data_IF_950114053241
#
_entry.id   IF_950114053241
#
_cell.length_a   1.000
_cell.length_b   1.000
_cell.length_c   1.000
_cell.angle_alpha   90.00
_cell.angle_beta   90.00
_cell.angle_gamma   90.00
#
_symmetry.space_group_name_H-M   'P 1'
#
loop_
_entity.id
_entity.type
_entity.pdbx_description
1 polymer ?
#
# COMPACT_ATOMS: atom_id res chain seq x y z
N UNK A 1 -30.11 9.63 -5.40
CA UNK A 1 -29.73 8.41 -6.38
C UNK A 1 -28.40 8.42 -6.94
N UNK A 2 -27.60 9.29 -7.52
CA UNK A 2 -26.33 9.98 -7.82
C UNK A 2 -25.15 10.36 -6.98
N UNK A 3 -25.39 10.51 -6.07
CA UNK A 3 -24.88 10.10 -4.83
C UNK A 3 -23.95 9.07 -4.26
N UNK A 4 -24.87 8.00 -4.26
CA UNK A 4 -24.53 6.63 -3.97
C UNK A 4 -23.29 6.01 -4.77
N UNK A 5 -23.53 6.28 -6.08
CA UNK A 5 -22.85 5.78 -7.60
C UNK A 5 -21.67 6.39 -7.63
N UNK A 6 -21.62 8.34 -7.01
CA UNK A 6 -20.21 8.32 -7.01
C UNK A 6 -19.87 8.60 -5.54
N UNK A 7 -20.08 7.73 -5.07
CA UNK A 7 -19.31 6.79 -3.64
C UNK A 7 -18.80 5.94 -4.28
N UNK A 8 -19.44 5.03 -4.94
CA UNK A 8 -18.89 3.85 -5.03
C UNK A 8 -17.77 3.70 -6.49
N UNK A 9 -17.75 4.70 -6.91
CA UNK A 9 -16.45 5.41 -7.91
C UNK A 9 -15.54 5.53 -7.46
N UNK A 10 -15.79 6.53 -6.35
CA UNK A 10 -15.00 6.96 -5.25
C UNK A 10 -14.01 6.10 -4.84
N UNK A 11 -15.01 5.09 -4.13
CA UNK A 11 -14.08 3.69 -3.63
C UNK A 11 -13.83 2.86 -3.97
N UNK A 12 -13.94 2.43 -5.55
CA UNK A 12 -13.50 1.83 -6.27
C UNK A 12 -12.10 2.43 -7.12
N UNK A 13 -11.58 3.74 -7.11
CA UNK A 13 -10.30 4.39 -7.60
C UNK A 13 -9.86 4.66 -6.16
N UNK A 14 -9.89 4.52 -4.87
CA UNK A 14 -9.41 4.38 -3.72
C UNK A 14 -8.82 2.33 -2.99
N UNK A 15 -9.78 1.93 -4.22
CA UNK A 15 -9.09 0.47 -4.11
C UNK A 15 -8.34 -0.37 -5.13
N UNK A 16 -8.17 0.67 -6.24
CA UNK A 16 -6.89 0.75 -6.40
C UNK A 16 -5.81 1.12 -5.56
N UNK A 17 -6.06 1.22 -4.51
CA UNK A 17 -4.38 1.60 -3.16
C UNK A 17 -3.67 0.53 -4.11
N UNK A 18 -2.48 1.37 -4.68
CA UNK A 18 -0.73 0.93 -4.13
C UNK A 18 -0.83 -0.39 -3.92
N UNK A 19 -1.12 -1.32 -4.99
CA UNK A 19 -0.50 -2.96 -4.50
C UNK A 19 0.54 -3.07 -5.12
N UNK A 20 1.31 -3.44 -4.45
CA UNK A 20 2.94 -3.49 -4.24
C UNK A 20 3.24 -5.05 -4.87
N UNK A 21 4.54 -5.30 -5.37
CA UNK A 21 5.37 -6.21 -6.37
C UNK A 21 4.59 -7.27 -5.58
N UNK A 22 4.52 -7.96 -4.57
CA UNK A 22 4.05 -9.20 -3.93
C UNK A 22 2.71 -9.13 -3.69
N UNK A 23 2.36 -7.94 -3.43
CA UNK A 23 0.57 -7.71 -3.14
C UNK A 23 0.03 -7.97 -4.39
N UNK A 24 0.99 -7.47 -5.53
CA UNK A 24 -0.04 -8.26 -7.26
C UNK A 24 -0.76 -9.81 -6.65
N UNK A 25 -0.31 -10.39 -5.76
CA UNK A 25 -0.96 -11.69 -5.77
C UNK A 25 -1.97 -11.16 -4.67
N UNK A 26 -3.19 -12.01 -4.94
CA UNK A 26 -4.10 -11.97 -3.58
C UNK A 26 -3.86 -12.98 -2.87
N UNK A 27 -3.37 -14.91 -3.36
CA UNK A 27 -2.87 -15.04 -1.55
C UNK A 27 -1.78 -14.26 -0.93
N UNK A 28 -1.03 -13.82 -1.32
CA UNK A 28 0.31 -12.93 -0.30
C UNK A 28 -0.79 -12.20 0.56
N UNK A 29 -1.35 -11.51 0.14
CA UNK A 29 -2.20 -10.18 0.70
C UNK A 29 -3.26 -11.18 1.71
N UNK A 30 -4.09 -12.27 1.00
CA UNK A 30 -4.75 -12.91 2.13
C UNK A 30 -3.81 -13.06 3.48
N UNK A 31 -2.68 -13.84 3.09
CA UNK A 31 -2.39 -14.33 4.23
C UNK A 31 -1.47 -13.57 4.99
N UNK A 32 -0.91 -12.61 4.77
CA UNK A 32 -0.60 -11.22 5.44
C UNK A 32 -2.03 -11.04 6.14
N UNK A 33 -3.15 -10.18 5.92
CA UNK A 33 -4.14 -9.85 6.47
C UNK A 33 -4.57 -11.05 7.39
N UNK A 34 -4.42 -12.37 7.16
CA UNK A 34 -4.83 -13.57 7.86
C UNK A 34 -4.53 -13.33 9.03
N UNK A 35 -2.64 -13.26 8.99
CA UNK A 35 -1.33 -12.91 10.54
C UNK A 35 -1.94 -11.85 10.62
N UNK A 36 -1.93 -10.29 10.13
CA UNK A 36 -2.53 -9.52 11.06
C UNK A 36 -3.59 -9.69 11.92
N UNK A 37 -5.08 -10.35 11.36
CA UNK A 37 -5.87 -10.79 12.11
C UNK A 37 -5.61 -12.18 13.56
N UNK A 38 -4.85 -12.76 13.37
CA UNK A 38 -4.26 -13.53 14.71
C UNK A 38 -3.71 -13.03 15.54
N UNK A 39 -2.88 -11.58 15.52
CA UNK A 39 -2.18 -10.85 16.21
C UNK A 39 -3.37 -9.64 16.95
N UNK A 40 -4.08 -11.13 17.74
CA UNK A 40 -4.98 -10.57 18.65
C UNK A 40 -4.19 -10.37 20.08
N UNK A 41 -4.98 -9.58 20.77
CA UNK A 41 -4.59 -9.38 22.42
C UNK A 41 -4.48 -10.57 23.25
N UNK A 42 -4.48 -11.62 22.36
CA UNK A 42 -4.16 -13.53 22.97
C UNK A 42 -2.59 -13.60 22.51
N UNK A 43 -2.20 -12.65 21.73
CA UNK A 43 -0.87 -13.06 21.18
C UNK A 43 0.04 -12.40 21.55
N UNK A 44 -0.05 -10.68 21.33
CA UNK A 44 0.25 -9.68 22.08
C UNK A 44 -0.23 -9.08 22.88
N UNK A 45 0.05 -8.99 24.55
CA UNK A 45 -0.44 -8.35 25.78
C UNK A 45 -0.04 -7.31 25.67
N UNK A 46 1.07 -6.69 25.41
CA UNK A 46 1.44 -5.62 25.73
C UNK A 46 1.11 -4.26 24.27
N UNK A 47 0.17 -3.36 24.37
CA UNK A 47 -0.29 -2.55 23.65
C UNK A 47 0.98 -1.79 22.54
N UNK A 48 1.42 -1.28 23.24
CA UNK A 48 2.76 -0.92 22.38
C UNK A 48 3.44 -2.18 21.29
N UNK A 49 3.83 -3.50 21.80
CA UNK A 49 4.21 -4.48 20.80
C UNK A 49 3.30 -4.32 19.96
N UNK A 50 1.87 -4.69 20.51
CA UNK A 50 0.67 -4.86 19.37
C UNK A 50 0.82 -3.75 18.32
N UNK A 51 0.91 -2.52 18.54
CA UNK A 51 0.79 -1.46 17.43
C UNK A 51 1.71 -1.13 16.32
N UNK A 52 2.90 -1.64 17.31
CA UNK A 52 4.19 -2.19 16.30
C UNK A 52 4.16 -3.56 15.65
N UNK A 53 3.47 -4.02 15.64
CA UNK A 53 3.41 -5.62 14.70
C UNK A 53 2.31 -5.27 13.84
N UNK A 54 1.29 -4.57 14.01
CA UNK A 54 0.15 -4.54 13.29
C UNK A 54 0.96 -3.09 12.49
N UNK A 55 1.33 -2.34 12.69
CA UNK A 55 1.98 -1.45 12.04
C UNK A 55 2.83 -1.92 10.73
N UNK A 56 3.67 -2.78 11.01
CA UNK A 56 4.71 -3.94 10.11
C UNK A 56 3.81 -4.50 9.25
N UNK A 57 3.05 -5.07 9.82
CA UNK A 57 2.16 -6.07 8.58
C UNK A 57 0.96 -5.11 7.74
N UNK A 58 0.88 -4.00 8.19
CA UNK A 58 0.03 -3.28 7.86
C UNK A 58 0.93 -2.51 6.22
N UNK A 59 2.43 -2.38 6.57
CA UNK A 59 3.15 -1.65 5.74
C UNK A 59 3.29 -2.95 4.72
N UNK A 60 3.80 -3.98 5.39
CA UNK A 60 3.57 -4.98 4.35
C UNK A 60 2.84 -5.40 3.28
N UNK A 61 1.79 -5.50 3.89
CA UNK A 61 0.57 -5.48 3.25
C UNK A 61 0.20 -4.13 2.13
N UNK A 62 0.85 -3.16 2.52
CA UNK A 62 0.22 -2.00 1.68
C UNK A 62 1.40 -1.86 0.59
N UNK A 63 1.90 -0.66 0.51
CA UNK A 63 2.98 -0.27 -0.71
C UNK A 63 4.15 -1.10 0.00
N UNK A 64 4.89 -1.37 0.40
CA UNK A 64 6.34 -1.34 1.16
C UNK A 64 6.70 -2.20 0.15
N UNK A 65 6.80 -3.54 -0.66
CA UNK A 65 7.46 -4.09 -1.24
C UNK A 65 7.17 -3.51 -3.23
N UNK A 66 6.39 -2.66 -2.96
CA UNK A 66 6.55 -1.91 -4.29
C UNK A 66 7.39 -0.38 -4.50
N UNK A 67 7.37 0.09 -3.57
CA UNK A 67 8.09 0.91 -3.23
C UNK A 67 9.77 0.70 -2.70
N UNK A 68 9.91 -0.68 -2.57
CA UNK A 68 11.21 -1.21 -2.81
C UNK A 68 11.53 -1.57 -3.73
N UNK A 69 10.93 -2.08 -4.51
CA UNK A 69 10.81 -2.69 -6.25
C UNK A 69 11.27 -1.27 -7.01
N UNK A 70 10.45 -0.05 -6.72
CA UNK A 70 10.09 1.11 -7.76
C UNK A 70 11.65 1.89 -7.61
N UNK A 71 11.73 2.10 -6.07
CA UNK A 71 12.51 3.25 -5.51
C UNK A 71 14.48 2.20 -5.44
N UNK A 72 14.21 1.13 -5.24
CA UNK A 72 15.94 0.40 -5.01
C UNK A 72 16.09 -0.47 -6.52
N UNK A 73 15.14 -0.77 -7.89
CA UNK A 73 15.54 -1.00 -9.01
C UNK A 73 14.36 -0.80 -10.07
N UNK A 74 14.14 -1.58 -11.18
CA UNK A 74 13.37 -0.83 -12.02
C UNK A 74 11.84 -1.24 -11.97
N UNK A 75 11.57 -1.76 -10.82
CA UNK A 75 10.19 -1.96 -10.45
C UNK A 75 9.42 -3.27 -11.31
N UNK A 76 10.31 -4.01 -11.97
CA UNK A 76 9.90 -4.81 -13.14
C UNK A 76 10.71 -6.56 -12.33
N UNK A 77 9.99 -7.20 -12.25
CA UNK A 77 10.35 -8.75 -12.39
C UNK A 77 9.70 -9.61 -13.24
N UNK A 78 10.83 -10.50 -13.23
CA UNK A 78 9.71 -12.22 -14.30
C UNK A 78 9.05 -12.56 -13.48
N UNK A 79 7.73 -13.14 -13.91
CA UNK A 79 6.75 -13.70 -13.66
C UNK A 79 7.08 -14.53 -12.64
N UNK A 80 7.91 -15.48 -13.25
CA UNK A 80 8.00 -17.30 -13.14
C UNK A 80 8.82 -16.55 -11.70
N UNK A 81 9.76 -16.06 -11.18
CA UNK A 81 10.63 -15.82 -10.39
C UNK A 81 9.93 -15.46 -8.66
N UNK A 82 9.16 -14.22 -9.70
CA UNK A 82 8.07 -13.98 -8.32
C UNK A 82 7.22 -14.66 -8.05
N UNK A 83 6.59 -15.65 -8.73
CA UNK A 83 5.80 -16.52 -7.67
C UNK A 83 6.51 -17.95 -6.80
N UNK A 84 7.85 -18.15 -7.29
CA UNK A 84 8.69 -18.49 -6.09
C UNK A 84 8.62 -17.55 -4.99
N UNK A 85 8.68 -16.64 -4.95
CA UNK A 85 9.01 -15.22 -3.68
C UNK A 85 7.43 -15.30 -3.24
N UNK A 86 6.00 -15.06 -4.09
CA UNK A 86 5.14 -15.17 -3.26
C UNK A 86 4.77 -16.58 -2.89
N UNK A 87 5.13 -17.78 -3.39
CA UNK A 87 4.68 -18.79 -2.63
C UNK A 87 5.81 -19.13 -1.17
N UNK A 88 6.84 -18.60 -1.32
CA UNK A 88 7.97 -18.57 -0.19
C UNK A 88 7.27 -17.89 1.07
N UNK A 89 7.17 -16.27 0.78
CA UNK A 89 6.37 -15.33 1.80
C UNK A 89 5.02 -15.62 2.10
N UNK A 90 4.10 -16.60 1.68
CA UNK A 90 2.76 -17.46 1.93
C UNK A 90 2.69 -18.20 2.93
N UNK A 91 3.73 -19.08 2.32
CA UNK A 91 4.40 -19.99 3.43
C UNK A 91 5.34 -19.63 4.90
N UNK A 92 6.09 -18.66 4.58
CA UNK A 92 6.72 -18.04 6.06
C UNK A 92 5.88 -17.28 6.41
N UNK A 93 4.54 -16.53 6.10
CA UNK A 93 3.72 -16.16 6.87
C UNK A 93 2.33 -16.85 7.74
N UNK A 94 2.31 -18.18 6.77
CA UNK A 94 1.35 -19.25 7.62
C UNK A 94 1.95 -19.73 8.77
N UNK A 95 3.51 -20.21 8.76
CA UNK A 95 3.78 -20.68 9.89
C UNK A 95 4.32 -19.67 10.69
N UNK A 96 4.02 -18.86 10.50
CA UNK A 96 4.31 -17.76 11.74
C UNK A 96 2.95 -17.77 12.38
N UNK A 97 1.53 -17.52 11.63
CA UNK A 97 0.60 -17.58 12.05
C UNK A 97 0.16 -18.50 13.24
N UNK A 98 0.59 -19.78 12.17
CA UNK A 98 0.07 -21.32 13.10
C UNK A 98 0.65 -21.56 14.59
N UNK A 99 2.82 -20.43 14.40
CA UNK A 99 3.41 -20.86 15.28
C UNK A 99 3.15 -20.37 16.85
N UNK A 100 3.42 -20.56 18.19
CA UNK A 100 3.29 -20.80 19.69
C UNK A 100 4.19 -19.13 19.85
N UNK A 101 4.93 -18.36 19.28
CA UNK A 101 5.45 -17.47 19.87
C UNK A 101 4.43 -15.95 19.98
N UNK A 102 4.74 -15.78 21.14
CA UNK A 102 3.71 -14.46 21.51
C UNK A 102 4.74 -13.23 22.06
N UNK A 103 4.20 -12.17 22.17
CA UNK A 103 4.54 -10.62 22.41
C UNK A 103 6.02 -10.47 21.95
N UNK A 104 7.22 -10.22 22.45
CA UNK A 104 8.58 -9.80 21.94
C UNK A 104 9.03 -10.89 21.23
N UNK A 105 9.16 -12.32 21.15
CA UNK A 105 9.55 -13.14 20.40
C UNK A 105 8.56 -12.81 18.69
N UNK A 106 6.95 -13.00 19.24
CA UNK A 106 6.37 -12.89 17.96
C UNK A 106 6.85 -11.26 16.84
N UNK A 107 7.20 -10.52 17.88
CA UNK A 107 7.92 -9.15 16.91
C UNK A 107 9.05 -9.63 16.24
N UNK A 108 9.95 -10.35 17.09
CA UNK A 108 11.40 -10.09 16.32
C UNK A 108 11.12 -11.09 15.13
N UNK A 109 10.68 -12.01 15.45
CA UNK A 109 10.29 -12.78 13.96
C UNK A 109 9.01 -12.31 12.80
N UNK A 110 8.50 -11.54 13.10
CA UNK A 110 8.01 -10.50 12.37
C UNK A 110 8.85 -9.68 11.57
N UNK A 111 9.48 -9.13 12.27
CA UNK A 111 10.87 -8.05 11.61
C UNK A 111 12.20 -9.27 10.57
N UNK A 112 11.87 -10.34 10.84
CA UNK A 112 12.81 -11.56 10.66
C UNK A 112 12.16 -11.69 9.00
N UNK A 113 11.00 -12.12 9.51
CA UNK A 113 9.93 -12.59 8.11
C UNK A 113 10.01 -11.41 7.07
N UNK A 114 9.88 -9.88 7.39
CA UNK A 114 10.20 -8.82 6.47
C UNK A 114 11.77 -8.46 5.80
N UNK A 115 12.49 -9.32 6.66
CA UNK A 115 14.02 -9.03 6.15
C UNK A 115 14.11 -10.36 4.68
N UNK A 116 13.18 -11.33 5.61
CA UNK A 116 13.70 -12.77 4.72
C UNK A 116 12.92 -12.40 3.08
N UNK A 117 12.03 -11.99 3.65
CA UNK A 117 10.88 -11.38 2.00
C UNK A 117 11.91 -10.39 1.48
N UNK A 118 11.87 -9.44 1.86
CA UNK A 118 13.03 -8.25 0.93
C UNK A 118 14.13 -8.95 0.25
N UNK A 119 14.93 -9.98 1.06
CA UNK A 119 16.12 -10.92 0.74
C UNK A 119 15.92 -11.83 -0.65
N UNK A 120 14.61 -12.14 -1.01
CA UNK A 120 14.14 -13.30 -2.09
C UNK A 120 13.94 -12.41 -2.83
N UNK A 121 12.68 -11.18 -2.59
CA UNK A 121 12.58 -10.18 -3.36
C UNK A 121 13.80 -9.43 -4.06
N UNK A 122 14.60 -9.00 -3.71
CA UNK A 122 15.63 -8.46 -3.82
C UNK A 122 16.80 -9.55 -4.74
N UNK A 123 17.02 -10.71 -5.51
CA UNK A 123 16.95 -11.85 -5.61
C UNK A 123 16.74 -11.35 -7.11
N UNK A 124 15.41 -11.37 -7.33
CA UNK A 124 14.60 -11.72 -8.47
C UNK A 124 14.55 -10.12 -8.99
N UNK A 125 14.17 -9.31 -8.14
CA UNK A 125 14.90 -7.82 -8.92
C UNK A 125 16.02 -7.59 -9.18
N UNK A 126 17.09 -7.92 -8.74
CA UNK A 126 18.60 -8.09 -9.46
C UNK A 126 18.43 -8.71 -10.53
N UNK A 127 18.11 -10.09 -10.77
CA UNK A 127 18.55 -10.50 -11.47
C UNK A 127 17.73 -9.95 -12.92
N UNK A 128 16.50 -9.79 -13.05
CA UNK A 128 15.76 -9.02 -14.16
C UNK A 128 16.71 -7.80 -14.73
N UNK A 129 16.87 -7.13 -13.69
CA UNK A 129 17.69 -5.54 -14.00
C UNK A 129 19.10 -5.96 -14.50
N UNK A 130 19.65 -7.13 -14.41
CA UNK A 130 20.92 -7.38 -14.87
C UNK A 130 20.77 -7.62 -16.13
N UNK A 131 19.12 -8.53 -16.36
CA UNK A 131 19.32 -9.03 -17.94
C UNK A 131 18.79 -7.69 -19.08
N UNK A 132 17.99 -7.08 -18.63
CA UNK A 132 17.33 -5.99 -19.32
C UNK A 132 18.28 -4.70 -19.46
N UNK A 133 19.23 -4.90 -18.81
CA UNK A 133 20.65 -3.62 -18.83
C UNK A 133 21.66 -4.06 -19.65
N UNK A 134 21.41 -5.25 -19.98
CA UNK A 134 23.16 -6.38 -20.86
C UNK A 134 22.54 -6.12 -22.06
N UNK A 135 23.14 -5.33 -23.13
CA UNK A 135 22.62 -4.97 -24.35
C UNK A 135 22.72 -6.22 -25.66
N UNK A 136 23.38 -7.16 -24.65
CA UNK A 136 23.31 -8.49 -25.85
C UNK A 136 22.01 -9.35 -25.27
N UNK A 137 21.90 -9.54 -23.64
CA UNK A 137 20.86 -10.36 -23.19
C UNK A 137 19.40 -10.09 -23.37
N UNK A 138 19.41 -8.38 -23.43
CA UNK A 138 17.81 -7.73 -22.97
C UNK A 138 17.23 -8.26 -24.15
N UNK A 139 17.80 -8.18 -25.39
CA UNK A 139 17.19 -8.56 -27.09
C UNK A 139 16.67 -9.84 -26.65
N UNK A 140 16.95 -10.86 -26.02
CA UNK A 140 16.86 -12.52 -25.91
C UNK A 140 15.46 -12.25 -24.69
N UNK A 141 15.30 -10.94 -24.25
CA UNK A 141 14.09 -11.36 -23.17
C UNK A 141 13.02 -11.49 -23.92
N UNK A 142 12.06 -12.57 -23.86
CA UNK A 142 10.46 -12.45 -24.24
C UNK A 142 9.55 -13.02 -23.42
N UNK A 143 9.73 -13.73 -22.06
CA UNK A 143 9.19 -13.97 -21.41
C UNK A 143 8.49 -12.54 -20.74
N UNK A 144 7.00 -12.71 -20.24
CA UNK A 144 6.52 -11.60 -19.58
C UNK A 144 6.94 -11.01 -17.97
N UNK A 145 6.75 -9.79 -17.90
CA UNK A 145 7.22 -9.53 -16.90
C UNK A 145 6.39 -8.73 -16.03
N UNK A 146 6.42 -8.61 -14.47
CA UNK A 146 5.10 -7.92 -13.54
C UNK A 146 5.62 -6.58 -13.64
N UNK A 147 5.47 -5.12 -13.92
CA UNK A 147 5.50 -4.01 -13.63
C UNK A 147 4.25 -3.88 -11.71
N UNK A 148 5.73 -3.61 -11.15
CA UNK A 148 5.31 -3.97 -9.63
C UNK A 148 4.23 -2.81 -9.11
N UNK A 149 5.09 -1.19 -10.03
CA UNK A 149 3.79 0.20 -9.54
C UNK A 149 2.40 -0.17 -10.25
N UNK A 150 2.25 -1.15 -10.95
CA UNK A 150 0.71 -1.21 -11.72
C UNK A 150 -0.08 -2.44 -11.87
N UNK A 151 0.69 -3.07 -10.79
CA UNK A 151 0.57 -4.55 -11.30
C UNK A 151 -0.04 -5.35 -12.62
N UNK A 152 0.44 -5.16 -13.43
CA UNK A 152 0.78 -4.92 -14.66
C UNK A 152 1.42 -6.60 -16.00
N UNK A 153 0.95 -7.36 -16.34
CA UNK A 153 1.79 -8.17 -17.39
C UNK A 153 2.53 -7.65 -18.33
N UNK A 154 3.50 -6.87 -18.70
CA UNK A 154 4.19 -6.39 -19.55
C UNK A 154 5.71 -7.19 -20.64
N UNK A 155 5.24 -6.88 -21.87
CA UNK A 155 6.91 -7.65 -22.36
C UNK A 155 8.01 -6.54 -21.59
N UNK A 156 8.90 -7.72 -21.75
CA UNK A 156 10.13 -6.78 -21.36
C UNK A 156 10.83 -6.00 -22.20
N UNK A 157 11.62 -4.59 -21.67
CA UNK A 157 12.53 -3.94 -22.90
C UNK A 157 13.72 -3.39 -22.26
N UNK A 158 14.31 -3.53 -23.25
CA UNK A 158 15.97 -3.07 -22.96
C UNK A 158 15.90 -1.60 -22.04
N UNK A 159 16.41 -1.81 -21.33
CA UNK A 159 17.11 -0.39 -20.18
C UNK A 159 18.24 -0.12 -20.57
N UNK A 160 18.21 1.60 -20.96
CA UNK A 160 19.89 1.86 -21.08
C UNK A 160 20.47 1.63 -20.05
N UNK A 161 21.77 1.67 -20.03
CA UNK A 161 22.87 1.60 -18.92
C UNK A 161 22.62 3.04 -18.00
N UNK A 162 22.63 4.02 -18.73
CA UNK A 162 22.12 5.12 -17.84
C UNK A 162 21.16 5.11 -16.56
N UNK A 163 20.24 4.14 -16.68
CA UNK A 163 19.27 4.12 -16.34
C UNK A 163 19.39 2.63 -15.42
N UNK A 164 20.00 1.83 -15.37
CA UNK A 164 20.09 0.75 -14.76
C UNK A 164 21.32 1.40 -13.36
N UNK A 165 20.88 0.19 -12.22
CA UNK A 165 21.49 0.30 -10.85
C UNK A 165 21.64 1.85 -10.65
N UNK A 166 20.47 2.94 -10.77
CA UNK A 166 20.60 4.43 -10.59
C UNK A 166 20.01 3.83 -8.82
N UNK A 167 21.02 3.67 -7.67
CA UNK A 167 20.78 3.76 -6.61
C UNK A 167 19.42 5.22 -6.30
N UNK A 168 17.99 4.82 -6.53
CA UNK A 168 16.72 5.81 -6.20
C UNK A 168 16.89 6.04 -4.67
N UNK A 169 17.24 4.78 -3.97
CA UNK A 169 17.12 4.88 -2.35
C UNK A 169 18.38 6.03 -2.02
N UNK A 170 18.25 7.38 -1.39
CA UNK A 170 18.34 7.55 -0.23
C UNK A 170 19.23 6.80 0.75
N UNK A 171 20.22 6.70 1.26
CA UNK A 171 20.75 5.35 2.24
C UNK A 171 20.12 5.36 3.52
N UNK A 172 19.15 4.82 3.85
CA UNK A 172 18.66 4.04 4.95
C UNK A 172 19.30 4.58 5.91
N UNK A 173 19.54 6.14 6.45
CA UNK A 173 18.99 6.71 7.49
C UNK A 173 17.96 6.49 8.06
N UNK A 174 17.93 5.52 9.25
CA UNK A 174 16.24 5.83 10.22
C UNK A 174 15.89 7.53 9.99
N UNK A 175 15.63 7.70 8.72
CA UNK A 175 14.64 9.05 8.69
C UNK A 175 13.09 8.40 8.94
N UNK A 176 12.83 7.94 9.97
CA UNK A 176 11.48 8.28 10.98
C UNK A 176 11.09 9.33 9.90
N UNK A 177 10.47 8.93 8.54
CA UNK A 177 9.08 9.95 8.11
C UNK A 177 8.17 10.09 9.21
N UNK A 178 8.33 11.11 9.81
CA UNK A 178 7.16 12.02 10.08
C UNK A 178 5.97 11.55 8.99
N UNK A 179 5.20 10.30 9.92
CA UNK A 179 4.16 10.02 8.92
C UNK A 179 3.08 11.63 8.79
N UNK A 180 3.22 11.87 7.59
CA UNK A 180 2.46 12.70 7.20
C UNK A 180 1.79 13.31 8.21
N UNK A 181 2.45 14.43 8.50
CA UNK A 181 2.28 15.28 10.36
C UNK A 181 0.60 15.66 10.58
N UNK A 182 0.04 15.36 11.79
CA UNK A 182 -1.09 15.90 11.60
C UNK A 182 -1.74 16.86 11.49
N UNK A 183 -0.99 17.95 10.70
CA UNK A 183 -0.86 18.84 9.67
C UNK A 183 -2.29 18.39 8.81
N UNK A 184 -2.24 16.95 7.91
CA UNK A 184 -2.77 16.82 7.15
C UNK A 184 -4.39 16.37 7.52
N UNK A 185 -4.36 16.12 8.44
CA UNK A 185 -5.78 15.22 9.02
C UNK A 185 -6.18 16.72 9.66
N UNK A 186 -5.47 18.15 10.26
CA UNK A 186 -6.27 18.89 10.48
C UNK A 186 -6.33 19.51 9.46
N UNK A 187 -5.94 20.06 8.24
CA UNK A 187 -6.40 20.60 7.19
C UNK A 187 -7.27 19.73 6.62
N UNK A 188 -7.82 18.60 6.84
CA UNK A 188 -9.27 17.71 6.19
C UNK A 188 -10.20 17.93 7.09
N UNK A 189 -9.48 18.14 8.39
CA UNK A 189 -10.75 18.62 9.48
C UNK A 189 -10.98 20.26 9.32
N UNK A 190 -10.30 21.12 8.74
CA UNK A 190 -10.75 22.51 8.40
C UNK A 190 -11.54 22.70 7.29
N UNK A 191 -10.75 21.68 6.49
CA UNK A 191 -11.91 22.28 4.85
C UNK A 191 -13.70 21.35 5.05
N UNK A 192 -13.48 20.24 5.85
CA UNK A 192 -14.85 19.35 6.39
C UNK A 192 -15.86 20.67 7.21
N UNK A 193 -15.14 20.86 8.26
CA UNK A 193 -15.65 22.09 8.91
C UNK A 193 -16.06 23.28 8.47
N UNK A 194 -15.30 24.01 7.74
CA UNK A 194 -15.77 25.48 6.45
C UNK A 194 -16.90 24.34 5.63
N UNK A 195 -17.07 23.72 4.94
CA UNK A 195 -18.05 22.98 4.07
C UNK A 195 -19.16 22.93 4.67
N UNK A 196 -19.03 22.21 6.09
CA UNK A 196 -20.25 22.18 6.96
C UNK A 196 -20.97 23.79 7.35
N UNK A 197 -20.30 24.59 7.90
CA UNK A 197 -20.83 25.41 8.05
C UNK A 197 -21.34 26.39 7.10
N UNK A 198 -20.43 26.24 5.79
CA UNK A 198 -21.07 27.09 4.84
C UNK A 198 -22.40 26.32 4.40
N UNK A 199 -22.43 24.95 4.50
CA UNK A 199 -24.09 24.29 3.68
C UNK A 199 -25.04 25.03 5.14
N UNK A 200 -24.84 24.92 6.22
CA UNK A 200 -25.78 25.47 7.35
C UNK A 200 -26.41 27.16 6.88
N UNK A 201 -25.29 27.58 6.61
CA UNK A 201 -25.49 28.58 6.23
C UNK A 201 -26.55 29.34 5.05
N UNK A 202 -25.98 28.20 4.31
CA UNK A 202 -27.20 28.09 2.68
C UNK A 202 -28.24 28.18 3.40
N UNK A 203 -28.57 26.87 4.08
CA UNK A 203 -30.25 25.95 4.49
C UNK A 203 -30.80 27.16 5.56
N UNK A 204 -29.73 28.09 6.24
CA UNK A 204 -30.63 29.37 6.97
C UNK A 204 -31.44 30.68 5.69
N UNK A 205 -30.27 30.68 5.19
CA UNK A 205 -30.49 31.82 3.76
C UNK A 205 -31.90 30.87 3.09
N UNK A 206 -31.96 30.22 2.71
CA UNK A 206 -33.04 29.62 2.19
C UNK A 206 -34.64 28.96 2.66
N UNK A 207 -34.10 28.52 4.12
CA UNK A 207 -35.04 28.75 5.04
C UNK A 207 -36.08 30.14 5.52
N UNK A 208 -35.13 31.31 5.11
CA UNK A 208 -35.31 32.87 5.70
C UNK A 208 -35.93 33.56 4.83
N UNK A 209 -35.91 33.02 3.07
CA UNK A 209 -36.10 33.47 2.28
C UNK A 209 -37.61 33.11 1.70
N UNK A 210 -37.89 31.20 2.06
CA UNK A 210 -39.00 30.59 1.88
C UNK A 210 -40.07 31.04 2.79
N UNK A 211 -39.51 31.18 4.11
CA UNK A 211 -40.47 31.70 5.52
C UNK A 211 -40.63 33.36 4.69
N UNK A 212 -40.60 33.87 4.44
CA UNK A 212 -40.56 35.23 3.90
C UNK A 212 -41.59 35.24 2.85
N UNK A 213 -41.34 34.68 2.26
CA UNK A 213 -42.41 34.20 0.54
C UNK A 213 -43.66 33.61 0.96
N UNK A 214 -43.44 32.82 2.69
CA UNK A 214 -44.66 32.17 2.62
C UNK A 214 -45.40 32.79 3.74
N UNK A 215 -45.01 34.19 4.18
CA UNK A 215 -45.78 34.61 4.95
C UNK A 215 -45.95 36.11 4.07
N UNK A 216 -45.79 36.18 3.03
CA UNK A 216 -46.78 37.09 1.87
C UNK A 216 -47.50 36.44 1.44
N UNK A 217 -47.41 35.12 1.41
CA UNK A 217 -48.95 34.80 0.82
C UNK A 217 -49.98 34.15 1.95
N UNK A 218 -49.30 34.80 3.12
CA UNK A 218 -50.69 34.56 4.48
C UNK A 218 -51.17 35.40 4.83
N UNK A 219 -50.99 37.02 4.38
CA UNK A 219 -50.93 38.34 4.72
C UNK A 219 -51.64 38.57 3.88
N UNK A 220 -52.56 38.20 2.50
CA UNK A 220 -53.27 38.37 1.69
C UNK A 220 -54.65 37.50 1.82
#
# INVERSE_FOLDING_TARGET
MPAALALLLLLALGARGARGCLQCDPSVRQALGELRAALSPKRIHLERLQARAQALLLAMEGPFFRDYAVNAFLGKVDLNDLELVASFTKNQTTQLRQGPLTDMPLLDELVTLRERVVKELKKVLKSYELKACDPKVCRLLKEEVLDCLHCQKTSPMCIKNKYCFVDGQPRMSLQYKEGRGPRSQVLLGMVISVALAALLFVAILVSAVTYRENRKLLLK
#
